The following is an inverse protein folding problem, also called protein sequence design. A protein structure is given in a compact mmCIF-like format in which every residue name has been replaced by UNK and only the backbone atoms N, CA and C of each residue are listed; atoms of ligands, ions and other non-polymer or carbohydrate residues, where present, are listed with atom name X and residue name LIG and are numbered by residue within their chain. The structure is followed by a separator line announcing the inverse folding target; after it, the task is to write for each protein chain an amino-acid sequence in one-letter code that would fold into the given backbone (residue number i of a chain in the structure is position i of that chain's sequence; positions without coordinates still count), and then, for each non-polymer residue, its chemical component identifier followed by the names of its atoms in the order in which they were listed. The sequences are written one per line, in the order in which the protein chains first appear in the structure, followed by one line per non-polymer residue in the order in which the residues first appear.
data_IF_279652563949
#
_entry.id   IF_279652563949
#
_cell.length_a   1.000
_cell.length_b   1.000
_cell.length_c   1.000
_cell.angle_alpha   90.00
_cell.angle_beta   90.00
_cell.angle_gamma   90.00
#
_symmetry.space_group_name_H-M   'P 1'
#
loop_
_entity.id
_entity.type
_entity.pdbx_description
1 polymer ?
#
# COMPACT_ATOMS: atom_id res chain seq x y z
N UNK A 1 -4.91 -14.40 -41.98
CA UNK A 1 -4.95 -12.64 -41.87
C UNK A 1 -5.96 -12.65 -40.69
N UNK A 2 -5.35 -12.50 -39.51
CA UNK A 2 -5.68 -12.62 -38.05
C UNK A 2 -5.67 -11.43 -37.91
N UNK A 3 -7.26 -10.48 -37.27
CA UNK A 3 -7.27 -9.04 -36.98
C UNK A 3 -6.28 -8.52 -35.56
N UNK A 4 -4.96 -7.85 -35.68
CA UNK A 4 -4.21 -7.73 -34.51
C UNK A 4 -5.54 -7.22 -33.26
N UNK A 5 -4.95 -7.77 -32.02
CA UNK A 5 -6.09 -7.43 -31.11
C UNK A 5 -5.61 -5.65 -30.53
N UNK A 6 -5.08 -4.64 -30.98
CA UNK A 6 -4.69 -3.34 -30.88
C UNK A 6 -5.63 -2.47 -31.48
N UNK A 7 -6.97 -2.67 -31.75
CA UNK A 7 -8.00 -1.60 -31.90
C UNK A 7 -9.27 -1.67 -31.05
N UNK A 8 -9.14 -2.19 -29.35
CA UNK A 8 -10.18 -1.91 -29.01
C UNK A 8 -9.90 -0.46 -28.35
N UNK A 9 -10.66 0.79 -29.54
CA UNK A 9 -10.68 2.10 -28.92
C UNK A 9 -11.64 1.63 -27.44
N UNK A 10 -10.61 1.91 -26.33
CA UNK A 10 -10.78 2.33 -24.64
C UNK A 10 -11.76 2.98 -25.02
N UNK A 11 -13.17 2.92 -24.32
CA UNK A 11 -14.19 4.07 -24.41
C UNK A 11 -13.84 5.30 -23.27
N UNK A 12 -14.10 6.47 -23.63
CA UNK A 12 -13.54 7.81 -23.02
C UNK A 12 -14.61 8.00 -21.71
N UNK A 13 -14.13 7.93 -20.48
CA UNK A 13 -14.98 7.57 -19.46
C UNK A 13 -16.24 8.70 -19.63
N UNK A 14 -16.16 10.35 -20.15
CA UNK A 14 -17.33 10.50 -20.53
C UNK A 14 -18.47 9.66 -21.23
N UNK A 15 -17.92 8.59 -22.42
CA UNK A 15 -18.94 7.99 -22.91
C UNK A 15 -19.41 7.07 -22.24
N UNK A 16 -18.90 6.21 -21.15
CA UNK A 16 -19.06 5.36 -20.08
C UNK A 16 -20.16 6.01 -19.41
N UNK A 17 -20.51 6.79 -19.11
CA UNK A 17 -20.83 7.75 -18.55
C UNK A 17 -22.11 8.05 -18.90
N UNK A 18 -22.16 8.39 -20.53
CA UNK A 18 -23.25 9.12 -21.24
C UNK A 18 -24.09 7.31 -21.96
N UNK A 19 -22.91 6.16 -21.90
CA UNK A 19 -23.90 4.84 -22.33
C UNK A 19 -24.88 4.49 -20.81
N UNK A 20 -24.25 4.70 -20.08
CA UNK A 20 -24.97 4.14 -18.66
C UNK A 20 -26.02 4.71 -18.18
N UNK A 21 -25.38 6.01 -17.88
CA UNK A 21 -27.09 6.79 -17.21
C UNK A 21 -27.07 6.83 -15.89
N UNK A 22 -26.97 5.30 -15.13
CA UNK A 22 -26.16 5.11 -14.15
C UNK A 22 -25.66 4.71 -13.61
N UNK A 23 -25.00 4.90 -12.14
CA UNK A 23 -23.75 4.39 -11.64
C UNK A 23 -24.07 2.80 -11.39
N UNK A 24 -25.06 2.33 -11.18
CA UNK A 24 -25.29 0.94 -11.13
C UNK A 24 -24.67 0.04 -12.37
N UNK A 25 -24.91 0.61 -13.71
CA UNK A 25 -24.56 -0.50 -14.71
C UNK A 25 -23.47 0.41 -15.17
N UNK A 26 -22.87 1.67 -14.83
CA UNK A 26 -21.52 2.19 -15.28
C UNK A 26 -20.19 1.02 -14.71
N UNK A 27 -20.62 0.72 -12.77
CA UNK A 27 -20.19 -0.38 -12.22
C UNK A 27 -20.08 -1.80 -12.78
N UNK A 28 -21.25 -2.24 -13.42
CA UNK A 28 -21.40 -3.35 -14.48
C UNK A 28 -20.17 -3.52 -15.41
N UNK A 29 -20.24 -2.24 -15.83
CA UNK A 29 -19.33 -2.46 -17.16
C UNK A 29 -17.94 -2.50 -16.58
N UNK A 30 -17.58 -1.66 -15.87
CA UNK A 30 -16.10 -1.18 -15.06
C UNK A 30 -15.67 -2.52 -14.05
N UNK A 31 -16.33 -3.27 -14.00
CA UNK A 31 -15.70 -4.88 -13.52
C UNK A 31 -15.36 -6.02 -14.31
N UNK A 32 -14.99 -5.67 -15.75
CA UNK A 32 -14.28 -6.52 -16.82
C UNK A 32 -13.18 -5.55 -16.95
N UNK A 33 -12.47 -4.33 -16.26
CA UNK A 33 -11.47 -3.35 -16.74
C UNK A 33 -10.80 -3.96 -16.05
N UNK A 34 -9.23 -3.27 -16.27
CA UNK A 34 -8.00 -3.36 -15.24
C UNK A 34 -8.23 -2.21 -14.04
N UNK A 35 -8.15 -2.19 -12.83
CA UNK A 35 -7.85 -1.72 -11.80
C UNK A 35 -7.80 0.05 -11.80
N UNK A 36 -6.14 0.12 -12.96
CA UNK A 36 -5.86 1.18 -13.48
C UNK A 36 -6.68 2.21 -14.18
N UNK A 37 -6.95 1.47 -15.11
CA UNK A 37 -7.44 1.80 -16.15
C UNK A 37 -9.31 2.66 -15.42
N UNK A 38 -9.60 1.92 -14.49
CA UNK A 38 -11.16 2.25 -14.05
C UNK A 38 -10.59 4.11 -12.67
N UNK A 39 -9.34 3.60 -12.49
CA UNK A 39 -8.94 4.82 -11.52
C UNK A 39 -9.01 5.69 -12.52
N UNK A 40 -8.62 5.50 -13.83
CA UNK A 40 -8.17 7.17 -14.59
C UNK A 40 -9.79 6.94 -14.92
N UNK A 41 -10.79 6.67 -15.82
CA UNK A 41 -12.51 6.45 -15.37
C UNK A 41 -13.19 7.77 -14.43
N UNK A 42 -12.57 6.89 -13.48
CA UNK A 42 -13.71 7.51 -12.10
C UNK A 42 -12.78 9.07 -11.96
N UNK A 43 -11.80 8.85 -12.25
CA UNK A 43 -10.80 10.55 -11.90
C UNK A 43 -11.52 11.70 -13.12
N UNK A 44 -12.26 11.04 -14.17
CA UNK A 44 -12.96 12.45 -14.50
C UNK A 44 -14.45 13.04 -14.61
N UNK A 45 -14.78 11.54 -13.58
CA UNK A 45 -16.31 11.84 -12.70
C UNK A 45 -16.44 12.96 -11.79
N UNK A 46 -17.46 13.41 -11.48
CA UNK A 46 -17.92 14.51 -10.62
C UNK A 46 -17.53 13.60 -9.58
N UNK A 47 -17.12 14.10 -8.07
CA UNK A 47 -17.40 12.98 -6.60
C UNK A 47 -18.03 12.68 -6.29
N UNK A 48 -19.57 13.10 -6.82
CA UNK A 48 -20.41 12.68 -6.40
C UNK A 48 -20.79 11.22 -7.52
N UNK A 49 -20.59 11.30 -8.30
CA UNK A 49 -20.68 10.09 -9.49
C UNK A 49 -19.94 8.85 -9.08
N UNK A 50 -18.61 9.35 -9.02
CA UNK A 50 -17.45 8.89 -8.57
C UNK A 50 -17.78 7.95 -7.55
N UNK A 51 -18.23 8.78 -6.11
CA UNK A 51 -18.51 7.68 -5.15
C UNK A 51 -20.10 6.34 -5.46
N UNK A 52 -20.87 7.18 -6.12
CA UNK A 52 -21.68 6.46 -6.36
C UNK A 52 -21.25 4.57 -7.25
N UNK A 53 -20.44 5.59 -7.85
CA UNK A 53 -19.66 3.98 -8.88
C UNK A 53 -19.38 3.40 -7.92
N UNK A 54 -18.29 3.84 -6.85
CA UNK A 54 -17.39 2.91 -6.41
C UNK A 54 -18.39 2.31 -5.21
N UNK A 55 -19.31 2.61 -4.79
CA UNK A 55 -20.30 2.15 -4.18
C UNK A 55 -21.02 0.63 -4.44
N UNK A 56 -20.87 0.79 -6.02
CA UNK A 56 -21.64 0.51 -6.77
C UNK A 56 -20.86 -1.43 -6.93
N UNK A 57 -19.53 -1.19 -6.67
CA UNK A 57 -18.42 -2.14 -7.46
C UNK A 57 -18.15 -3.18 -5.96
N UNK A 58 -18.02 -4.49 -6.70
CA UNK A 58 -17.79 -4.97 -5.76
C UNK A 58 -15.95 -4.79 -4.57
N UNK A 59 -16.40 -5.12 -3.98
CA UNK A 59 -15.68 -4.22 -2.24
C UNK A 59 -14.22 -4.78 -2.54
N UNK A 60 -13.66 -5.67 -2.80
CA UNK A 60 -12.64 -6.44 -3.33
C UNK A 60 -11.76 -5.17 -4.49
N UNK A 61 -12.62 -5.35 -5.43
CA UNK A 61 -12.33 -4.09 -6.77
C UNK A 61 -11.80 -2.89 -6.39
N UNK A 62 -13.09 -2.35 -5.60
CA UNK A 62 -13.05 -0.96 -5.42
C UNK A 62 -12.03 -0.42 -4.48
N UNK A 63 -11.10 -1.25 -3.46
CA UNK A 63 -10.33 -1.58 -2.48
C UNK A 63 -9.14 -1.03 -3.44
N UNK A 64 -9.15 -2.06 -5.01
CA UNK A 64 -7.63 -1.89 -5.92
C UNK A 64 -7.55 -0.73 -6.30
N UNK A 65 -9.16 -0.46 -6.99
CA UNK A 65 -9.23 1.02 -7.34
C UNK A 65 -9.09 2.33 -6.77
N UNK A 66 -9.12 2.33 -5.77
CA UNK A 66 -9.03 3.47 -4.57
C UNK A 66 -7.47 3.47 -4.40
N UNK A 67 -6.59 2.37 -4.39
CA UNK A 67 -5.35 3.15 -4.32
C UNK A 67 -4.43 2.92 -5.20
N UNK A 68 -5.17 2.90 -6.46
CA UNK A 68 -4.21 3.31 -7.70
C UNK A 68 -4.31 4.63 -7.93
N UNK A 69 -2.62 5.14 -8.06
CA UNK A 69 -2.27 6.20 -8.69
C UNK A 69 -2.81 7.61 -8.89
N UNK A 70 -3.64 7.11 -9.92
CA UNK A 70 -4.33 8.14 -11.31
C UNK A 70 -5.71 8.50 -9.96
N UNK A 71 -6.14 7.55 -8.69
CA UNK A 71 -7.24 8.36 -8.14
C UNK A 71 -6.41 9.71 -6.93
N UNK A 72 -4.78 9.36 -6.78
CA UNK A 72 -4.05 10.57 -5.89
C UNK A 72 -4.87 11.72 -6.33
N UNK A 73 -5.47 12.75 -5.73
CA UNK A 73 -5.85 14.04 -5.54
C UNK A 73 -7.39 14.37 -5.56
N UNK A 74 -7.96 13.30 -6.44
CA UNK A 74 -9.56 12.62 -6.18
C UNK A 74 -10.18 12.30 -4.81
N UNK A 75 -9.08 11.31 -4.24
CA UNK A 75 -9.79 10.18 -3.61
C UNK A 75 -10.55 10.99 -2.17
N UNK A 76 -9.85 12.06 -1.67
CA UNK A 76 -10.23 13.16 0.10
C UNK A 76 -11.61 13.22 -0.84
N UNK A 77 -12.04 13.66 -2.30
CA UNK A 77 -13.04 14.47 -2.21
C UNK A 77 -14.34 13.02 -2.98
N UNK A 78 -14.14 11.94 -3.07
CA UNK A 78 -14.87 10.97 -3.21
C UNK A 78 -15.20 10.32 -2.13
N UNK A 79 -14.20 10.22 -1.33
CA UNK A 79 -14.76 9.83 0.45
C UNK A 79 -15.41 10.51 0.83
N UNK A 80 -15.11 11.85 0.74
CA UNK A 80 -16.01 13.10 1.33
C UNK A 80 -17.87 13.19 0.61
N UNK A 81 -18.10 11.77 -0.04
CA UNK A 81 -19.64 12.08 -0.65
C UNK A 81 -19.97 10.25 -0.43
N UNK A 82 -18.96 9.44 0.11
CA UNK A 82 -19.72 8.11 0.50
C UNK A 82 -20.43 8.07 1.84
N UNK A 83 -21.04 7.29 1.92
CA UNK A 83 -21.70 6.95 3.26
C UNK A 83 -20.65 6.66 4.36
N UNK A 84 -21.03 7.29 5.72
CA UNK A 84 -19.63 7.12 6.34
C UNK A 84 -19.54 5.41 6.74
N UNK A 85 -20.10 4.63 6.86
CA UNK A 85 -19.76 2.93 6.93
C UNK A 85 -18.60 2.52 5.37
N UNK A 86 -19.45 2.68 4.23
CA UNK A 86 -18.85 2.49 2.92
C UNK A 86 -17.41 3.30 3.17
N UNK A 87 -17.60 4.23 3.07
CA UNK A 87 -15.79 5.08 3.40
C UNK A 87 -15.39 4.67 4.69
N UNK A 88 -15.77 3.89 5.64
CA UNK A 88 -14.60 3.84 6.94
C UNK A 88 -14.05 1.80 6.24
N UNK A 89 -15.12 1.33 5.98
CA UNK A 89 -14.67 -0.28 5.24
C UNK A 89 -13.80 -0.24 4.37
N UNK A 90 -14.02 1.43 3.31
CA UNK A 90 -13.00 1.13 1.93
C UNK A 90 -11.35 1.81 2.65
N UNK A 91 -11.40 2.35 3.76
CA UNK A 91 -10.48 2.91 4.54
C UNK A 91 -9.28 2.16 5.09
N UNK A 92 -10.50 1.37 5.97
CA UNK A 92 -9.65 0.04 6.80
C UNK A 92 -9.15 -0.94 5.72
N UNK A 93 -9.70 -1.03 4.87
CA UNK A 93 -8.64 -2.25 3.50
C UNK A 93 -7.85 -1.81 2.51
N UNK A 94 -7.67 -0.36 2.77
CA UNK A 94 -6.40 0.41 2.19
C UNK A 94 -5.28 0.17 3.23
N UNK A 95 -3.93 -0.06 1.88
CA UNK A 95 -2.51 0.00 2.52
C UNK A 95 -2.54 1.39 3.93
N UNK A 96 -1.78 0.68 4.83
CA UNK A 96 -0.89 2.03 5.52
C UNK A 96 -0.78 3.30 5.64
N UNK A 97 -0.13 3.17 4.35
CA UNK A 97 0.82 4.51 4.22
C UNK A 97 -0.09 5.20 3.10
N UNK A 98 -1.08 5.12 2.29
CA UNK A 98 -2.36 5.17 1.35
C UNK A 98 -3.26 5.78 2.22
N UNK A 99 -3.99 5.18 3.48
CA UNK A 99 -4.48 5.78 4.42
C UNK A 99 -3.80 7.04 4.83
N UNK A 100 -2.12 6.92 5.40
CA UNK A 100 -2.07 7.96 5.64
C UNK A 100 -1.81 9.46 5.01
N UNK A 101 -1.62 8.77 3.41
CA UNK A 101 -2.12 10.01 2.82
C UNK A 101 -3.04 10.74 1.99
N UNK A 102 -4.48 10.22 2.28
CA UNK A 102 -5.23 10.42 2.08
C UNK A 102 -5.68 11.45 3.71
N UNK A 103 -5.70 10.85 4.84
CA UNK A 103 -5.91 11.34 5.66
C UNK A 103 -5.20 12.38 5.66
N UNK A 104 -4.00 13.00 4.94
CA UNK A 104 -3.17 14.30 4.70
C UNK A 104 -4.12 15.49 3.64
N UNK A 105 -4.70 14.57 2.59
CA UNK A 105 -5.65 15.75 2.13
C UNK A 105 -7.35 15.94 2.61
N UNK A 106 -7.75 15.09 3.46
CA UNK A 106 -8.94 15.18 4.01
C UNK A 106 -8.64 16.72 5.01
N UNK A 107 -10.41 17.58 4.70
CA UNK A 107 -10.41 18.64 5.22
C UNK A 107 -10.69 18.16 7.30
N UNK A 108 -10.70 18.94 8.25
CA UNK A 108 -11.05 18.69 9.34
C UNK A 108 -12.57 18.22 9.57
N UNK A 109 -12.71 18.22 8.96
CA UNK A 109 -14.45 17.78 9.47
C UNK A 109 -14.40 16.25 8.97
N UNK A 110 -14.05 15.69 7.55
CA UNK A 110 -13.93 14.31 6.83
C UNK A 110 -13.23 13.48 7.75
N UNK A 111 -11.99 13.99 8.17
CA UNK A 111 -10.50 13.16 9.14
C UNK A 111 -11.57 13.30 10.06
N UNK A 112 -12.36 14.32 10.30
CA UNK A 112 -13.00 13.85 12.36
C UNK A 112 -13.99 12.69 12.24
N UNK A 113 -14.70 12.51 10.90
CA UNK A 113 -15.86 11.80 10.36
C UNK A 113 -15.46 10.69 10.45
N UNK A 114 -14.79 10.15 9.58
CA UNK A 114 -13.55 8.85 9.51
C UNK A 114 -13.02 8.27 10.34
N UNK A 115 -12.15 8.93 11.23
CA UNK A 115 -11.49 8.84 12.45
C UNK A 115 -12.52 7.45 13.37
N UNK A 116 -13.63 8.63 13.58
CA UNK A 116 -14.76 7.88 14.62
C UNK A 116 -15.24 6.43 14.29
N UNK A 117 -15.03 6.25 13.00
CA UNK A 117 -15.67 5.23 11.98
C UNK A 117 -14.55 3.86 11.63
N UNK A 118 -13.58 4.11 11.71
CA UNK A 118 -12.48 3.56 11.62
C UNK A 118 -12.05 2.16 12.15
N UNK A 119 -11.91 1.30 12.42
CA UNK A 119 -11.18 0.51 13.34
C UNK A 119 -10.50 1.10 14.38
N UNK A 120 -10.35 -0.02 15.12
CA UNK A 120 -9.28 0.87 16.43
C UNK A 120 -7.15 0.84 16.04
N UNK A 121 -7.11 -0.83 15.33
CA UNK A 121 -6.02 -1.05 14.75
C UNK A 121 -5.55 0.50 13.51
N UNK A 122 -6.84 0.79 13.07
CA UNK A 122 -6.29 1.70 11.87
C UNK A 122 -6.29 3.04 12.56
N UNK A 123 -7.15 3.36 12.97
CA UNK A 123 -6.57 4.55 13.99
C UNK A 123 -5.34 4.86 14.69
N UNK A 124 -4.91 3.58 15.47
CA UNK A 124 -3.89 3.38 15.61
C UNK A 124 -2.58 3.95 14.94
N UNK A 125 -2.32 2.84 14.15
CA UNK A 125 -1.29 2.94 12.54
C UNK A 125 -1.37 4.46 12.00
N UNK A 126 -2.64 5.08 11.77
CA UNK A 126 -2.74 6.19 11.24
C UNK A 126 -2.31 7.19 12.22
N UNK A 127 -2.29 7.29 13.40
CA UNK A 127 -1.31 8.02 14.29
C UNK A 127 -0.58 8.15 14.15
N UNK A 128 0.15 6.79 14.28
CA UNK A 128 1.35 6.57 14.11
C UNK A 128 2.59 7.49 12.90
N UNK A 129 1.45 6.98 11.81
CA UNK A 129 2.28 7.31 10.51
C UNK A 129 2.07 9.10 10.54
N UNK A 130 1.01 9.28 10.67
CA UNK A 130 0.74 10.75 10.55
C UNK A 130 1.66 11.86 11.95
N UNK A 131 2.75 11.46 12.35
CA UNK A 131 3.59 12.26 13.23
C UNK A 131 4.67 12.50 11.90
N UNK A 132 5.19 11.60 11.17
CA UNK A 132 6.03 12.02 10.03
C UNK A 132 5.72 13.15 9.44
N UNK A 133 7.02 13.85 8.46
CA UNK A 133 6.59 14.23 7.45
C UNK A 133 6.25 13.64 5.91
N UNK A 134 5.59 14.10 5.12
CA UNK A 134 5.19 13.33 4.14
C UNK A 134 6.33 12.88 3.14
N UNK A 135 7.37 14.22 3.10
CA UNK A 135 8.44 13.86 2.24
C UNK A 135 10.17 13.50 2.92
N UNK A 136 10.01 12.42 3.64
CA UNK A 136 10.47 11.61 4.58
C UNK A 136 9.95 10.12 4.68
N UNK A 137 11.25 9.32 4.74
CA UNK A 137 10.91 8.07 5.21
C UNK A 137 10.17 7.49 5.95
N UNK A 138 10.18 8.11 7.17
CA UNK A 138 8.48 7.68 7.70
C UNK A 138 7.29 8.21 7.41
N UNK A 139 7.13 9.18 6.77
CA UNK A 139 5.99 9.61 6.16
C UNK A 139 5.69 8.79 4.83
N UNK A 140 6.20 8.04 4.07
CA UNK A 140 6.06 7.35 2.84
C UNK A 140 6.21 5.88 3.07
N UNK A 141 6.18 5.15 4.48
CA UNK A 141 6.35 3.96 4.76
C UNK A 141 5.56 3.08 5.18
N UNK A 142 5.08 2.21 5.09
CA UNK A 142 3.87 1.06 4.99
C UNK A 142 4.31 0.32 6.88
N UNK A 143 3.27 0.04 7.14
CA UNK A 143 3.54 -1.00 8.73
C UNK A 143 3.12 -2.08 8.44
N UNK A 144 3.30 -2.41 7.33
CA UNK A 144 2.55 -3.91 6.65
C UNK A 144 3.61 -4.66 6.19
N UNK A 145 4.77 -4.88 6.91
CA UNK A 145 5.23 -6.12 6.58
C UNK A 145 5.46 -7.17 7.90
N UNK A 146 5.94 -8.10 7.17
CA UNK A 146 6.46 -9.45 8.34
C UNK A 146 7.67 -9.24 8.89
N UNK A 147 7.66 -9.55 10.11
CA UNK A 147 8.84 -9.39 11.17
C UNK A 147 8.69 -10.62 12.03
N UNK A 148 9.77 -11.68 12.63
CA UNK A 148 9.66 -12.69 12.96
C UNK A 148 11.16 -12.45 13.73
N UNK A 149 10.95 -13.22 15.39
CA UNK A 149 12.20 -13.30 16.25
C UNK A 149 12.95 -14.22 14.78
N UNK A 150 14.74 -14.29 15.84
CA UNK A 150 15.71 -14.75 14.98
C UNK A 150 15.69 -16.09 15.71
N UNK A 151 15.23 -16.29 16.79
CA UNK A 151 15.33 -18.12 16.87
C UNK A 151 14.24 -18.88 16.46
N UNK A 152 13.19 -18.18 15.59
CA UNK A 152 12.83 -18.91 14.56
C UNK A 152 12.94 -19.95 13.53
N UNK A 153 12.58 -21.28 13.15
CA UNK A 153 12.88 -21.71 12.44
C UNK A 153 12.52 -21.24 11.25
N UNK A 154 12.93 -21.61 9.94
CA UNK A 154 12.73 -21.37 8.43
C UNK A 154 11.26 -21.61 8.15
N UNK A 155 10.70 -23.12 8.73
CA UNK A 155 9.56 -23.84 8.80
C UNK A 155 8.15 -22.83 9.56
N UNK A 156 8.70 -22.43 10.60
CA UNK A 156 8.08 -21.58 11.42
C UNK A 156 7.55 -20.48 10.87
N UNK A 157 8.61 -19.50 10.43
CA UNK A 157 8.56 -18.41 9.48
C UNK A 157 8.27 -19.07 8.55
N UNK A 158 7.86 -19.55 7.41
CA UNK A 158 7.33 -19.74 6.24
C UNK A 158 5.90 -20.35 6.48
N UNK A 159 5.50 -20.81 7.95
CA UNK A 159 4.10 -20.64 8.08
C UNK A 159 3.34 -19.95 8.20
N UNK A 160 4.27 -18.74 9.27
CA UNK A 160 3.57 -17.37 9.61
C UNK A 160 3.15 -16.74 8.14
N UNK A 161 4.37 -16.64 7.52
CA UNK A 161 3.86 -15.91 6.13
C UNK A 161 2.65 -16.55 5.46
N UNK A 162 2.74 -17.86 5.54
CA UNK A 162 1.67 -17.84 4.74
C UNK A 162 0.00 -17.78 5.65
N UNK A 163 0.13 -17.39 6.33
CA UNK A 163 -1.00 -16.96 7.56
C UNK A 163 -0.86 -15.32 7.54
N UNK A 164 -0.16 -15.10 7.18
CA UNK A 164 -0.27 -12.92 7.33
C UNK A 164 -0.14 -12.47 6.36
N UNK A 165 0.33 -13.36 5.16
CA UNK A 165 0.68 -12.59 4.23
C UNK A 165 -0.20 -12.05 2.95
N UNK A 166 -1.15 -12.68 3.15
CA UNK A 166 -2.53 -11.30 2.33
C UNK A 166 -3.00 -9.99 2.90
N UNK A 167 -2.26 -9.61 3.99
CA UNK A 167 -2.55 -8.53 4.86
C UNK A 167 -1.62 -7.76 4.19
N UNK A 168 -0.35 -8.14 4.39
CA UNK A 168 0.43 -7.33 4.10
C UNK A 168 1.22 -6.63 2.71
N UNK A 169 2.06 -5.63 3.05
CA UNK A 169 2.20 -5.09 1.44
C UNK A 169 3.36 -6.04 0.73
N UNK A 170 4.21 -6.36 1.53
CA UNK A 170 4.82 -7.64 1.01
C UNK A 170 5.52 -8.40 2.00
N UNK A 171 5.54 -9.42 1.17
CA UNK A 171 6.62 -10.72 1.58
C UNK A 171 7.88 -11.52 0.81
N UNK A 172 7.91 -10.14 0.02
CA UNK A 172 9.26 -11.17 -0.73
C UNK A 172 10.56 -10.72 -0.06
N UNK A 173 10.53 -9.91 1.49
CA UNK A 173 11.48 -9.68 2.52
C UNK A 173 10.51 -10.00 3.84
N UNK A 174 11.69 -10.54 4.64
CA UNK A 174 11.08 -10.89 6.08
C UNK A 174 11.67 -10.27 6.94
N UNK A 175 11.54 -9.94 8.12
CA UNK A 175 12.29 -8.70 8.72
C UNK A 175 12.34 -9.53 10.59
N UNK A 176 13.81 -10.01 10.65
CA UNK A 176 14.53 -10.82 11.48
C UNK A 176 14.93 -9.84 12.96
N UNK A 177 14.05 -9.68 13.78
CA UNK A 177 14.57 -9.08 14.75
C UNK A 177 14.83 -9.87 16.02
N UNK A 178 15.38 -9.32 17.02
CA UNK A 178 16.28 -10.01 18.45
C UNK A 178 15.15 -10.18 19.31
N UNK A 179 14.51 -11.32 19.89
CA UNK A 179 13.23 -11.63 20.53
C UNK A 179 13.33 -10.84 22.09
N UNK A 180 14.42 -10.00 22.27
CA UNK A 180 14.85 -9.36 23.96
C UNK A 180 14.46 -8.07 23.92
N UNK A 181 15.57 -7.62 22.53
CA UNK A 181 15.05 -5.60 22.35
C UNK A 181 14.48 -5.09 21.18
N UNK A 182 14.06 -6.56 20.05
CA UNK A 182 13.40 -6.06 18.93
C UNK A 182 14.19 -4.95 18.01
N UNK A 183 15.38 -4.99 18.33
CA UNK A 183 16.08 -4.65 17.08
C UNK A 183 16.27 -5.71 16.00
N UNK A 184 16.10 -4.56 14.69
CA UNK A 184 16.23 -5.27 13.58
C UNK A 184 17.83 -5.91 13.04
N UNK A 185 17.86 -7.19 13.16
CA UNK A 185 19.49 -8.05 13.65
C UNK A 185 19.54 -8.45 11.95
N UNK A 186 18.61 -8.75 10.82
CA UNK A 186 19.08 -8.98 9.84
C UNK A 186 17.45 -8.77 9.09
N UNK A 187 17.89 -9.32 7.30
CA UNK A 187 16.80 -9.31 6.72
C UNK A 187 16.61 -10.56 5.52
N UNK A 188 16.20 -11.22 5.55
CA UNK A 188 15.99 -12.71 4.95
C UNK A 188 14.54 -12.55 3.82
N UNK A 189 15.48 -12.95 2.54
CA UNK A 189 14.19 -12.81 1.31
C UNK A 189 13.31 -13.77 1.67
N UNK A 190 12.24 -14.05 1.17
CA UNK A 190 11.48 -15.27 0.87
C UNK A 190 11.94 -16.49 -0.04
N UNK A 191 12.61 -16.32 -0.82
CA UNK A 191 13.69 -16.93 -1.90
C UNK A 191 14.58 -17.83 -0.67
N UNK A 192 15.53 -16.76 -0.07
CA UNK A 192 16.63 -17.16 0.87
C UNK A 192 15.51 -18.73 1.60
N UNK A 193 14.26 -18.10 2.36
CA UNK A 193 13.47 -18.58 3.18
C UNK A 193 12.88 -20.67 2.58
N UNK A 194 12.37 -20.29 1.41
CA UNK A 194 12.49 -21.38 0.67
C UNK A 194 13.60 -22.59 0.30
N UNK A 195 14.73 -22.01 0.47
CA UNK A 195 15.56 -23.10 -0.08
C UNK A 195 16.40 -23.10 1.24
N UNK A 196 16.26 -22.73 2.30
CA UNK A 196 16.90 -22.81 3.88
C UNK A 196 16.24 -24.21 4.11
N UNK A 197 16.97 -25.41 4.94
CA UNK A 197 16.55 -26.08 5.70
C UNK A 197 15.46 -25.82 6.99
N UNK A 198 14.20 -26.76 6.39
CA UNK A 198 13.07 -26.18 7.53
C UNK A 198 13.51 -26.03 8.90
N UNK A 199 14.80 -26.81 9.30
CA UNK A 199 15.24 -26.77 10.85
C UNK A 199 16.08 -25.84 10.81
N UNK A 200 16.50 -25.16 9.91
CA UNK A 200 17.76 -23.66 9.98
C UNK A 200 16.98 -23.00 10.77
N UNK A 201 18.33 -22.32 11.72
CA UNK A 201 17.28 -20.58 12.22
C UNK A 201 17.44 -19.29 11.32
N UNK A 202 16.03 -18.95 11.48
CA UNK A 202 15.77 -17.55 10.62
C UNK A 202 16.85 -16.56 10.33
N UNK A 203 17.59 -16.23 12.02
CA UNK A 203 18.40 -15.60 12.25
C UNK A 203 20.20 -15.73 11.69
N UNK A 204 19.92 -17.14 11.00
CA UNK A 204 21.45 -17.38 10.52
C UNK A 204 20.98 -17.38 8.77
N UNK A 205 19.67 -18.26 8.44
CA UNK A 205 19.61 -18.03 6.84
C UNK A 205 19.99 -16.11 6.30
N UNK A 206 20.89 -16.58 5.21
CA UNK A 206 21.36 -15.61 4.31
C UNK A 206 21.99 -14.30 5.35
N UNK A 207 22.22 -14.78 6.54
CA UNK A 207 22.77 -13.79 7.76
C UNK A 207 23.69 -12.82 6.70
N UNK A 208 24.91 -13.43 5.89
CA UNK A 208 25.79 -12.73 5.43
C UNK A 208 25.70 -11.60 4.96
N UNK A 209 24.41 -10.31 4.67
CA UNK A 209 24.83 -9.42 3.92
C UNK A 209 24.24 -8.45 4.99
N UNK A 210 25.01 -7.34 5.26
CA UNK A 210 24.97 -6.20 5.46
C UNK A 210 23.33 -5.66 5.13
N UNK A 211 22.99 -5.19 6.56
CA UNK A 211 21.44 -4.50 6.34
C UNK A 211 21.59 -2.98 6.12
N UNK A 212 20.62 -2.60 5.06
CA UNK A 212 20.57 -1.60 4.90
C UNK A 212 19.51 -1.10 4.90
N UNK A 213 19.10 -0.26 6.47
CA UNK A 213 17.78 0.42 6.33
C UNK A 213 18.24 2.39 7.03
N UNK A 214 17.26 2.84 6.90
CA UNK A 214 16.99 4.34 7.13
C UNK A 214 16.70 4.52 8.11
N UNK A 215 16.65 6.06 8.45
CA UNK A 215 16.46 6.61 9.95
C UNK A 215 14.99 7.30 9.35
N UNK A 216 13.75 7.40 10.07
CA UNK A 216 12.29 7.68 9.69
C UNK A 216 12.42 8.92 9.42
N UNK A 217 13.42 10.41 9.55
CA UNK A 217 13.66 11.49 9.01
C UNK A 217 14.87 11.47 7.64
N UNK A 218 14.80 10.72 6.97
CA UNK A 218 15.71 10.44 6.03
C UNK A 218 14.69 10.92 4.59
N UNK A 219 14.81 11.69 4.04
CA UNK A 219 14.40 12.46 2.81
C UNK A 219 14.15 11.10 1.49
N UNK A 220 12.79 11.31 1.41
CA UNK A 220 12.28 10.67 0.45
C UNK A 220 13.33 10.26 -0.81
N UNK A 221 14.04 11.35 -1.94
CA UNK A 221 15.03 10.82 -2.70
C UNK A 221 16.23 10.17 -2.15
N UNK A 222 16.15 10.18 -1.30
CA UNK A 222 17.59 9.76 -0.65
C UNK A 222 17.40 8.12 -0.62
N UNK A 223 15.69 7.40 -0.13
CA UNK A 223 15.24 6.67 0.15
C UNK A 223 15.36 5.72 -1.64
N UNK A 224 14.87 6.79 -2.33
CA UNK A 224 14.98 6.36 -4.18
C UNK A 224 15.76 6.11 -4.57
N UNK A 225 17.14 6.79 -4.23
CA UNK A 225 18.13 6.67 -4.63
C UNK A 225 19.48 5.33 -3.81
N UNK A 226 18.52 5.31 -2.61
CA UNK A 226 19.17 3.33 -1.93
C UNK A 226 19.03 2.41 -2.54
N UNK A 227 17.19 2.44 -2.73
CA UNK A 227 16.68 1.55 -3.53
C UNK A 227 17.08 1.15 -4.74
N UNK A 228 17.37 2.06 -5.53
CA UNK A 228 17.43 1.86 -7.22
C UNK A 228 19.28 1.03 -6.90
N UNK A 229 19.88 1.97 -6.24
CA UNK A 229 21.25 1.80 -6.29
C UNK A 229 22.09 0.32 -5.62
N UNK A 230 21.07 -0.55 -5.11
CA UNK A 230 21.22 -1.28 -4.71
C UNK A 230 20.27 -2.77 -4.68
N UNK A 231 19.60 -2.00 -5.94
CA UNK A 231 18.48 -3.12 -6.43
C UNK A 231 17.31 -3.65 -5.00
N UNK A 232 17.04 -2.98 -4.19
CA UNK A 232 16.01 -3.29 -3.14
C UNK A 232 14.88 -3.59 -3.88
N UNK A 233 13.95 -4.35 -3.18
CA UNK A 233 12.32 -4.08 -3.37
C UNK A 233 11.67 -3.69 -1.99
N UNK A 234 12.66 -3.92 -0.78
CA UNK A 234 12.15 -2.77 0.33
C UNK A 234 13.38 -2.50 0.79
N UNK A 235 13.20 -1.21 1.86
CA UNK A 235 14.08 -0.78 2.56
C UNK A 235 14.02 -0.58 3.90
N UNK A 236 14.04 -1.28 5.12
CA UNK A 236 13.55 -1.08 6.28
C UNK A 236 13.67 0.65 6.77
N UNK A 237 12.79 0.63 7.56
CA UNK A 237 12.96 2.34 8.47
C UNK A 237 13.00 2.13 9.90
N UNK A 238 14.00 1.88 10.48
CA UNK A 238 14.35 2.20 12.05
C UNK A 238 14.39 3.06 13.13
N UNK A 239 14.18 3.53 13.95
CA UNK A 239 14.68 4.22 15.07
C UNK A 239 16.14 4.21 15.08
N UNK A 240 15.77 5.40 16.50
CA UNK A 240 17.53 5.89 17.06
C UNK A 240 18.46 3.38 17.74
N UNK A 241 17.43 3.11 18.06
CA UNK A 241 17.11 1.88 18.53
C UNK A 241 17.20 1.03 18.07
N UNK A 242 17.17 0.88 16.75
CA UNK A 242 17.42 -0.21 15.50
C UNK A 242 16.10 -1.06 15.67
N UNK A 243 14.92 0.02 16.51
CA UNK A 243 14.16 -1.10 16.50
C UNK A 243 12.89 -0.40 14.95
N UNK A 244 12.37 -1.99 14.61
CA UNK A 244 11.87 -1.09 12.80
C UNK A 244 10.48 -0.90 13.21
N UNK A 245 10.33 -0.06 12.47
CA UNK A 245 8.98 1.13 12.20
C UNK A 245 8.05 0.93 11.04
N UNK A 246 9.01 0.78 10.05
CA UNK A 246 8.12 0.84 8.65
C UNK A 246 9.05 0.23 7.65
N UNK A 247 8.77 -0.34 6.51
CA UNK A 247 9.25 -0.23 5.76
C UNK A 247 9.00 0.43 4.19
N UNK A 248 9.94 1.06 3.41
CA UNK A 248 9.24 1.72 2.09
C UNK A 248 9.58 0.72 1.18
N UNK A 249 8.69 0.13 0.38
CA UNK A 249 8.97 -0.11 -0.68
C UNK A 249 9.44 0.20 -2.23
N UNK A 250 9.36 -0.40 -3.56
CA UNK A 250 10.24 -0.27 -4.48
C UNK A 250 9.08 0.67 -5.48
N UNK A 251 7.78 0.51 -5.31
CA UNK A 251 7.04 0.65 -6.20
C UNK A 251 6.63 2.15 -5.22
N UNK A 252 6.41 2.12 -4.15
CA UNK A 252 5.96 3.19 -3.74
C UNK A 252 6.95 4.76 -4.17
N UNK A 253 8.13 4.36 -4.18
CA UNK A 253 9.40 5.31 -4.56
C UNK A 253 9.26 5.64 -6.25
N UNK A 254 8.27 4.65 -7.03
CA UNK A 254 8.24 5.32 -8.05
C UNK A 254 7.10 5.76 -8.71
N UNK A 255 6.41 5.54 -7.57
CA UNK A 255 5.01 6.89 -7.24
C UNK A 255 5.34 7.65 -7.16
N UNK A 256 5.99 8.28 -5.98
CA UNK A 256 6.51 9.61 -5.46
C UNK A 256 7.38 10.16 -6.60
N UNK A 257 8.49 9.63 -7.59
CA UNK A 257 9.13 10.20 -8.49
C UNK A 257 8.04 10.24 -9.90
N UNK A 258 7.14 9.91 -9.99
CA UNK A 258 6.30 10.15 -10.99
C UNK A 258 5.41 11.59 -11.29
N UNK A 259 5.03 11.36 -9.57
CA UNK A 259 4.10 12.85 -8.95
C UNK A 259 4.94 14.17 -9.38
N UNK A 260 6.30 14.15 -9.55
CA UNK A 260 7.11 15.50 -9.45
C UNK A 260 7.27 15.83 -10.85
N UNK A 261 7.09 14.67 -11.40
CA UNK A 261 6.92 14.85 -13.11
C UNK A 261 5.46 15.57 -13.36
N UNK A 262 4.79 15.55 -13.13
CA UNK A 262 3.23 15.88 -13.94
C UNK A 262 2.66 17.62 -13.33
#
# INVERSE_FOLDING_TARGET
MTPSLDDTVKPTPELLYLLCGDPVELAAVLQGMQPPDVAEALRELDPVAAAKVMAALPFDLAVQIFDEPELIGNRAAIIARMPDRDAADLVDAMSADQQADLFRELDAADRNRLLSALTRETREALRFLLQYEPETAGGIMTTEYVSVPADWTAEQTLTHVRQVGGRKETVYAIYVTDPATRELIHVVSLRELVMADPADSVGTVGASRRILSVGPQVDREEVSRLISRYNLLAIPVVDDRRQLLGIVTVDDVIDAIVQEET
#
